data_IF_587566220535
#
_entry.id   IF_587566220535
#
_cell.length_a   1.000
_cell.length_b   1.000
_cell.length_c   1.000
_cell.angle_alpha   90.00
_cell.angle_beta   90.00
_cell.angle_gamma   90.00
#
_symmetry.space_group_name_H-M   'P 1'
#
loop_
_entity.id
_entity.type
_entity.pdbx_description
1 polymer ?
#
# COMPACT_ATOMS: atom_id res chain seq x y z
N UNK A 1 14.14 22.67 17.03
CA UNK A 1 14.57 22.60 15.82
C UNK A 1 14.23 24.12 15.32
N UNK A 2 13.99 25.05 15.61
CA UNK A 2 12.76 26.79 15.29
C UNK A 2 12.12 26.17 14.13
N UNK A 3 12.65 25.92 12.86
CA UNK A 3 11.94 25.90 11.53
C UNK A 3 11.17 25.00 11.92
N UNK A 4 11.33 23.75 12.66
CA UNK A 4 10.11 22.67 11.73
C UNK A 4 9.17 23.18 12.89
N UNK A 5 9.31 23.92 14.25
CA UNK A 5 8.32 24.00 14.81
C UNK A 5 7.37 25.17 13.76
N UNK A 6 8.22 26.17 13.13
CA UNK A 6 7.24 27.39 12.37
C UNK A 6 6.62 26.74 11.55
N UNK A 7 6.85 25.77 10.94
CA UNK A 7 6.18 24.80 9.77
C UNK A 7 4.95 24.36 10.27
N UNK A 8 5.30 23.53 11.58
CA UNK A 8 4.12 22.96 12.36
C UNK A 8 3.04 23.71 12.78
N UNK A 9 3.01 25.29 13.16
CA UNK A 9 2.44 26.25 13.11
C UNK A 9 1.43 26.49 11.86
N UNK A 10 2.45 27.14 11.31
CA UNK A 10 1.55 27.36 9.50
C UNK A 10 1.00 25.78 8.96
N UNK A 11 1.37 25.00 8.75
CA UNK A 11 0.65 23.81 8.40
C UNK A 11 -1.12 23.84 9.13
N UNK A 12 -0.76 23.85 10.59
CA UNK A 12 -2.17 23.62 11.40
C UNK A 12 -3.20 24.83 11.46
N UNK A 13 -2.19 25.85 11.20
CA UNK A 13 -3.31 27.13 11.64
C UNK A 13 -3.76 28.60 10.66
N UNK A 14 -2.78 27.35 9.19
CA UNK A 14 -3.47 27.72 8.23
C UNK A 14 -3.17 27.50 6.99
N UNK A 15 -2.54 26.34 7.03
CA UNK A 15 -2.82 26.05 5.53
C UNK A 15 -3.86 24.68 5.53
N UNK A 16 -3.93 23.64 6.53
CA UNK A 16 -4.70 23.16 7.03
C UNK A 16 -6.34 23.15 6.54
N UNK A 17 -6.74 24.17 6.77
CA UNK A 17 -8.11 25.16 6.49
C UNK A 17 -8.33 25.32 5.01
N UNK A 18 -7.29 25.78 3.97
CA UNK A 18 -7.14 25.41 2.75
C UNK A 18 -7.14 24.40 2.09
N UNK A 19 -7.14 23.14 2.65
CA UNK A 19 -6.78 21.53 2.18
C UNK A 19 -8.32 21.74 1.50
N UNK A 20 -7.42 20.76 0.25
CA UNK A 20 -8.63 19.95 -0.45
C UNK A 20 -9.39 19.05 0.11
N UNK A 21 -10.96 19.06 -0.28
CA UNK A 21 -12.12 18.24 0.19
C UNK A 21 -11.88 16.61 -0.10
N UNK A 22 -11.29 16.50 -1.27
CA UNK A 22 -11.09 15.02 -1.76
C UNK A 22 -9.37 14.20 -1.79
N UNK A 23 -9.55 13.59 -1.45
CA UNK A 23 -8.24 12.67 -1.47
C UNK A 23 -7.40 12.90 -2.46
N UNK A 24 -7.88 12.13 -3.44
CA UNK A 24 -7.22 12.16 -4.91
C UNK A 24 -6.60 13.33 -5.59
N UNK A 25 -5.78 12.82 -6.33
CA UNK A 25 -4.65 13.97 -7.39
C UNK A 25 -5.74 14.77 -7.83
N UNK A 26 -6.54 13.56 -8.72
CA UNK A 26 -7.93 13.87 -9.87
C UNK A 26 -8.71 15.09 -9.03
N UNK A 27 -8.51 15.50 -8.09
CA UNK A 27 -9.26 16.95 -7.53
C UNK A 27 -8.65 18.15 -7.72
N UNK A 28 -7.37 17.98 -8.12
CA UNK A 28 -6.37 19.35 -8.58
C UNK A 28 -6.62 19.23 -9.82
N UNK A 29 -6.58 20.92 -10.50
CA UNK A 29 -6.62 21.31 -11.63
C UNK A 29 -5.65 20.56 -12.37
N UNK A 30 -5.65 19.92 -13.55
CA UNK A 30 -5.35 19.00 -14.44
C UNK A 30 -5.29 17.60 -13.99
N UNK A 31 -5.39 17.49 -13.06
CA UNK A 31 -5.75 16.24 -12.04
C UNK A 31 -5.10 14.93 -12.47
N UNK A 32 -6.04 14.70 -13.82
CA UNK A 32 -5.92 12.97 -14.43
C UNK A 32 -4.59 13.56 -15.37
N UNK A 33 -4.06 14.38 -15.99
CA UNK A 33 -2.77 14.64 -16.86
C UNK A 33 -1.88 14.33 -15.82
N UNK A 34 -1.94 15.27 -14.47
CA UNK A 34 -0.53 14.81 -13.44
C UNK A 34 -0.64 13.26 -13.16
N UNK A 35 -1.84 12.94 -13.44
CA UNK A 35 -1.87 11.67 -12.94
C UNK A 35 -1.30 10.44 -13.98
N UNK A 36 -1.36 11.15 -15.32
CA UNK A 36 -0.78 10.11 -16.18
C UNK A 36 0.26 10.44 -16.05
N UNK A 37 0.89 11.69 -15.98
CA UNK A 37 2.50 11.27 -16.13
C UNK A 37 3.23 11.28 -14.65
N UNK A 38 2.72 11.16 -13.66
CA UNK A 38 3.14 10.29 -12.58
C UNK A 38 3.11 8.92 -12.93
N UNK A 39 1.93 8.14 -13.29
CA UNK A 39 2.29 7.13 -14.01
C UNK A 39 3.56 6.55 -14.86
N UNK A 40 3.64 7.16 -15.33
CA UNK A 40 4.68 7.36 -16.85
C UNK A 40 6.01 7.03 -15.77
N UNK A 41 6.41 8.41 -15.12
CA UNK A 41 7.39 8.61 -14.44
C UNK A 41 8.09 7.79 -13.34
N UNK A 42 6.56 6.98 -12.69
CA UNK A 42 7.24 6.43 -11.69
C UNK A 42 7.47 4.65 -12.62
N UNK A 43 6.94 4.26 -13.58
CA UNK A 43 6.93 2.84 -13.76
C UNK A 43 6.92 2.81 -15.19
N UNK A 44 7.48 4.19 -16.06
CA UNK A 44 7.70 3.82 -17.70
C UNK A 44 6.71 3.58 -18.35
N UNK A 45 5.64 3.61 -18.25
CA UNK A 45 4.16 2.95 -18.69
C UNK A 45 3.75 3.75 -19.42
N UNK A 46 3.00 3.84 -20.50
CA UNK A 46 2.07 4.78 -21.65
C UNK A 46 0.34 3.94 -20.93
N UNK A 47 0.38 3.03 -20.26
CA UNK A 47 -0.92 2.43 -20.25
C UNK A 47 -1.58 3.68 -19.33
N UNK A 48 -3.19 3.37 -19.46
CA UNK A 48 -4.01 4.27 -19.16
C UNK A 48 -4.38 3.70 -17.62
N UNK A 49 -4.41 4.83 -16.48
CA UNK A 49 -4.68 4.64 -15.22
C UNK A 49 -6.00 3.02 -15.05
N UNK A 50 -7.17 3.34 -16.23
CA UNK A 50 -8.22 2.35 -15.57
C UNK A 50 -7.71 0.89 -16.28
N UNK A 51 -6.46 0.74 -17.32
CA UNK A 51 -5.90 -0.31 -17.57
C UNK A 51 -5.02 -1.16 -16.56
N UNK A 52 -4.36 -0.42 -16.00
CA UNK A 52 -3.79 -0.65 -14.96
C UNK A 52 -4.80 -0.78 -13.90
N UNK A 53 -5.39 -0.28 -12.88
CA UNK A 53 -6.81 -0.64 -12.08
C UNK A 53 -7.20 -2.10 -12.39
N UNK A 54 -7.49 -2.31 -13.79
CA UNK A 54 -8.20 -3.51 -14.53
C UNK A 54 -7.02 -4.37 -14.14
N UNK A 55 -6.05 -4.58 -14.29
CA UNK A 55 -4.39 -5.61 -14.08
C UNK A 55 -4.27 -6.13 -12.41
N UNK A 56 -4.61 -4.78 -11.78
CA UNK A 56 -4.05 -4.81 -10.17
C UNK A 56 -5.81 -5.76 -9.91
N UNK A 57 -6.79 -5.57 -10.10
CA UNK A 57 -8.20 -6.21 -10.01
C UNK A 57 -7.85 -7.86 -10.08
N UNK A 58 -7.19 -8.01 -11.47
CA UNK A 58 -7.13 -9.63 -11.59
C UNK A 58 -5.88 -10.32 -11.06
N UNK A 59 -5.11 -9.62 -10.92
CA UNK A 59 -4.25 -10.01 -9.97
C UNK A 59 -3.75 -10.41 -8.86
N UNK A 60 -4.85 -9.30 -7.80
CA UNK A 60 -5.44 -9.49 -6.73
C UNK A 60 -6.42 -11.09 -6.34
N UNK A 61 -7.08 -10.54 -7.81
CA UNK A 61 -7.84 -12.22 -7.89
C UNK A 61 -7.54 -13.62 -7.96
N UNK A 62 -6.40 -13.67 -9.06
CA UNK A 62 -5.26 -14.54 -9.06
C UNK A 62 -4.55 -14.75 -7.81
N UNK A 63 -3.61 -14.10 -7.35
CA UNK A 63 -2.73 -14.31 -6.59
C UNK A 63 -3.90 -14.76 -5.09
N UNK A 64 -5.00 -14.22 -4.28
CA UNK A 64 -5.82 -14.96 -3.62
C UNK A 64 -6.42 -15.87 -3.46
N UNK A 65 -6.63 -16.16 -4.86
CA UNK A 65 -6.50 -18.13 -5.24
C UNK A 65 -5.77 -18.77 -5.06
N UNK A 66 -4.22 -18.42 -5.39
CA UNK A 66 -2.97 -19.47 -5.05
C UNK A 66 -3.06 -19.48 -3.92
N UNK A 67 -3.14 -18.28 -3.25
CA UNK A 67 -2.91 -18.42 -1.39
C UNK A 67 -4.07 -19.25 -1.15
N UNK A 68 -5.44 -19.30 -0.91
CA UNK A 68 -6.52 -20.25 -0.87
C UNK A 68 -6.17 -21.68 -1.22
N UNK A 69 -5.24 -21.85 -1.90
CA UNK A 69 -5.36 -23.41 -2.49
C UNK A 69 -4.08 -24.16 -1.87
N UNK A 70 -3.00 -23.26 -1.36
CA UNK A 70 -2.25 -23.23 -0.33
C UNK A 70 -2.46 -23.48 1.45
N UNK A 71 -3.13 -22.54 1.46
CA UNK A 71 -4.33 -22.38 2.59
C UNK A 71 -4.72 -23.63 3.26
N UNK A 72 -5.55 -24.51 2.09
CA UNK A 72 -6.27 -25.70 2.08
C UNK A 72 -5.78 -27.09 2.16
N UNK A 73 -4.25 -26.74 1.25
CA UNK A 73 -3.38 -27.70 1.11
C UNK A 73 -2.53 -27.89 2.77
N UNK A 74 -2.65 -26.59 3.28
CA UNK A 74 -2.13 -26.48 5.17
C UNK A 74 -3.32 -27.03 6.04
N UNK A 75 -4.14 -27.39 5.43
CA UNK A 75 -5.66 -27.87 6.61
C UNK A 75 -6.43 -26.38 7.02
N UNK A 76 -5.88 -25.66 6.49
CA UNK A 76 -6.78 -24.22 7.02
C UNK A 76 -8.22 -24.19 6.00
N UNK A 77 -9.46 -23.91 6.67
CA UNK A 77 -10.85 -23.77 6.18
C UNK A 77 -10.71 -22.76 4.68
N UNK A 78 -9.72 -21.86 4.61
CA UNK A 78 -10.05 -20.25 4.26
C UNK A 78 -8.68 -19.50 4.24
N UNK A 79 -8.97 -18.49 3.06
CA UNK A 79 -7.01 -18.07 3.25
C UNK A 79 -7.02 -16.90 4.55
N UNK A 80 -8.26 -16.38 5.34
CA UNK A 80 -8.31 -15.55 6.21
C UNK A 80 -7.94 -16.13 7.62
N UNK A 81 -8.69 -17.59 7.79
CA UNK A 81 -8.07 -18.16 9.01
C UNK A 81 -6.56 -18.18 8.51
N UNK A 82 -6.14 -19.15 7.77
CA UNK A 82 -4.68 -18.94 7.20
C UNK A 82 -3.63 -18.15 7.43
N UNK A 83 -4.69 -17.13 7.29
CA UNK A 83 -3.42 -15.55 7.48
C UNK A 83 -3.62 -14.97 8.62
N UNK A 84 -4.74 -15.67 9.85
CA UNK A 84 -4.55 -15.15 11.36
C UNK A 84 -3.92 -16.14 11.76
N UNK A 85 -3.70 -17.45 11.48
CA UNK A 85 -2.42 -18.94 11.92
C UNK A 85 -1.07 -17.88 12.00
N UNK A 86 -0.62 -17.91 10.72
CA UNK A 86 0.96 -17.24 9.87
C UNK A 86 0.72 -16.15 10.96
N UNK A 87 -0.07 -14.93 11.33
CA UNK A 87 0.28 -13.16 12.26
C UNK A 87 0.55 -14.21 13.73
N UNK A 88 -0.36 -15.16 14.53
CA UNK A 88 -0.45 -15.02 15.40
C UNK A 88 0.97 -16.00 15.93
N UNK A 89 1.16 -16.84 15.00
CA UNK A 89 2.33 -17.56 15.80
C UNK A 89 3.65 -16.96 15.50
N UNK A 90 4.16 -17.24 16.79
CA UNK A 90 5.52 -16.74 17.62
C UNK A 90 6.47 -17.11 16.58
N UNK A 91 6.74 -18.62 15.86
CA UNK A 91 7.85 -19.13 15.44
C UNK A 91 8.23 -17.98 14.28
N UNK A 92 7.32 -17.40 13.76
CA UNK A 92 7.60 -16.37 12.60
C UNK A 92 8.13 -15.37 13.34
N UNK A 93 8.19 -14.94 13.96
CA UNK A 93 8.83 -13.62 14.80
C UNK A 93 10.44 -14.15 14.98
N UNK A 94 11.59 -13.23 14.42
CA UNK A 94 12.50 -13.18 15.51
C UNK A 94 12.40 -12.55 16.54
N UNK A 95 12.81 -12.73 17.55
CA UNK A 95 13.19 -11.97 19.32
C UNK A 95 14.23 -11.26 19.45
N UNK A 96 15.14 -11.25 18.30
CA UNK A 96 16.23 -10.28 18.50
C UNK A 96 17.04 -9.87 17.31
N UNK A 97 17.35 -8.62 17.02
CA UNK A 97 18.64 -7.89 15.46
C UNK A 97 19.25 -9.43 15.26
N UNK A 98 19.92 -10.73 15.99
CA UNK A 98 21.07 -11.21 16.26
C UNK A 98 20.15 -12.41 15.07
N UNK A 99 18.96 -13.06 15.77
CA UNK A 99 17.96 -13.90 15.44
C UNK A 99 17.66 -13.35 13.61
N UNK A 100 17.25 -11.98 13.55
CA UNK A 100 16.99 -11.60 12.30
C UNK A 100 18.14 -11.93 11.10
N UNK A 101 19.52 -11.54 11.92
CA UNK A 101 20.78 -11.58 10.52
C UNK A 101 20.69 -13.17 10.79
N UNK A 102 20.74 -13.54 11.52
CA UNK A 102 20.81 -15.64 11.03
C UNK A 102 19.65 -16.36 10.38
N UNK A 103 18.34 -15.18 10.25
CA UNK A 103 17.76 -16.08 9.13
C UNK A 103 17.54 -15.51 7.99
N UNK A 104 18.19 -14.24 7.59
CA UNK A 104 18.60 -13.68 6.53
C UNK A 104 19.64 -14.61 5.15
#
# INVERSE_FOLDING_TARGET
>A
RPAYTKLAAFVRDEYAAQGRAQEGVWSLPDGERRYRYAIHTQTTTDMAPEEIHQIGLKEVARIEGEMTVIAKAQGFADLASFRKAVDTDKRHFASSGEQILQQY
#
